data_IF_653938486921
#
_entry.id   IF_653938486921
#
_cell.length_a   1.000
_cell.length_b   1.000
_cell.length_c   1.000
_cell.angle_alpha   90.00
_cell.angle_beta   90.00
_cell.angle_gamma   90.00
#
_symmetry.space_group_name_H-M   'P 1'
#
loop_
_entity.id
_entity.type
_entity.pdbx_description
1 polymer ?
#
# COMPACT_ATOMS: atom_id res chain seq x y z
N UNK A 1 -26.25 6.98 22.94
CA UNK A 1 -26.31 7.19 21.74
C UNK A 1 -24.95 6.45 20.64
N UNK A 2 -25.41 5.24 20.47
CA UNK A 2 -24.26 4.84 19.50
C UNK A 2 -24.13 5.15 18.17
N UNK A 3 -23.12 6.17 18.19
CA UNK A 3 -22.56 6.60 16.89
C UNK A 3 -22.02 5.80 15.98
N UNK A 4 -22.43 4.73 15.45
CA UNK A 4 -21.90 3.74 14.56
C UNK A 4 -21.10 4.68 13.65
N UNK A 5 -19.73 4.55 13.50
CA UNK A 5 -18.82 4.63 12.72
C UNK A 5 -18.77 3.53 11.69
N UNK A 6 -19.17 4.20 9.89
CA UNK A 6 -18.78 3.51 9.17
C UNK A 6 -17.29 3.21 8.85
N UNK A 7 -16.93 1.69 9.05
CA UNK A 7 -15.67 1.01 8.66
C UNK A 7 -15.24 1.56 6.84
N UNK A 8 -16.20 1.66 6.26
CA UNK A 8 -16.20 1.86 4.89
C UNK A 8 -15.08 3.09 4.18
N UNK A 9 -14.55 3.89 5.41
CA UNK A 9 -13.67 5.21 4.96
C UNK A 9 -12.38 4.76 4.75
N UNK A 10 -11.65 3.77 4.84
CA UNK A 10 -10.56 3.59 4.06
C UNK A 10 -10.19 2.58 3.36
N UNK A 11 -10.86 3.42 1.58
CA UNK A 11 -11.08 3.32 0.44
C UNK A 11 -10.49 4.65 -0.29
N UNK A 12 -9.19 5.13 0.49
CA UNK A 12 -8.65 6.51 -0.98
C UNK A 12 -9.08 5.72 -1.92
N UNK A 13 -9.95 5.73 -2.55
CA UNK A 13 -10.40 5.71 -3.94
C UNK A 13 -9.45 5.94 -4.77
N UNK A 14 -8.03 5.82 -5.59
CA UNK A 14 -7.55 6.07 -7.03
C UNK A 14 -8.40 6.90 -7.65
N UNK A 15 -8.60 7.92 -7.79
CA UNK A 15 -9.43 8.81 -8.37
C UNK A 15 -9.25 7.87 -10.05
N UNK A 16 -9.48 6.78 -10.64
CA UNK A 16 -9.46 6.72 -11.77
C UNK A 16 -10.19 7.87 -12.93
N UNK A 17 -10.64 9.16 -12.26
CA UNK A 17 -11.30 9.90 -13.20
C UNK A 17 -9.84 10.90 -14.00
N UNK A 18 -8.70 10.84 -13.42
CA UNK A 18 -7.58 11.41 -14.42
C UNK A 18 -6.57 10.00 -15.14
N UNK A 19 -7.35 9.34 -15.34
CA UNK A 19 -6.46 7.86 -16.43
C UNK A 19 -5.87 8.32 -17.61
N UNK A 20 -5.00 8.85 -17.54
CA UNK A 20 -3.81 9.33 -19.08
C UNK A 20 -3.43 7.89 -19.27
N UNK A 21 -3.79 7.56 -20.61
CA UNK A 21 -3.10 6.56 -21.29
C UNK A 21 -1.74 6.63 -21.04
N UNK A 22 -0.14 6.29 -20.94
CA UNK A 22 0.71 6.17 -21.19
C UNK A 22 1.25 5.61 -22.55
N UNK A 23 1.01 4.82 -23.00
CA UNK A 23 1.30 3.96 -23.95
C UNK A 23 0.89 2.26 -24.39
N UNK A 24 0.92 1.82 -24.84
CA UNK A 24 0.81 -0.16 -25.42
C UNK A 24 2.06 -1.05 -25.02
N UNK A 25 2.37 -2.18 -24.26
CA UNK A 25 3.37 -2.51 -24.15
C UNK A 25 3.18 -4.31 -24.29
N UNK A 26 4.06 -5.15 -24.11
CA UNK A 26 3.77 -6.53 -24.77
C UNK A 26 4.32 -7.31 -23.22
N UNK A 27 3.83 -8.47 -22.96
CA UNK A 27 4.32 -9.41 -22.23
C UNK A 27 5.12 -9.73 -22.92
N UNK A 28 6.48 -9.73 -22.50
CA UNK A 28 8.04 -10.97 -23.17
C UNK A 28 7.50 -12.37 -22.47
N UNK A 29 8.05 -13.07 -22.92
CA UNK A 29 7.99 -14.86 -22.95
C UNK A 29 8.63 -15.16 -21.62
N UNK A 30 8.85 -14.20 -21.18
CA UNK A 30 9.62 -14.53 -19.41
C UNK A 30 8.22 -13.55 -18.63
N UNK A 31 7.02 -13.65 -18.70
CA UNK A 31 6.28 -12.70 -18.10
C UNK A 31 6.70 -11.04 -17.75
N UNK A 32 7.46 -10.50 -18.39
CA UNK A 32 8.05 -8.88 -17.91
C UNK A 32 7.77 -8.06 -19.24
N UNK A 33 7.02 -6.95 -18.32
CA UNK A 33 6.37 -6.03 -19.20
C UNK A 33 7.15 -5.12 -18.73
N UNK A 34 7.77 -4.45 -20.07
CA UNK A 34 9.03 -2.92 -20.19
C UNK A 34 7.88 -1.69 -20.15
N UNK A 35 8.17 -1.19 -19.14
CA UNK A 35 6.86 0.30 -19.18
C UNK A 35 6.95 1.49 -20.24
N UNK A 36 6.24 1.97 -21.03
CA UNK A 36 6.81 2.74 -21.68
C UNK A 36 7.49 4.17 -21.03
N UNK A 37 8.58 4.38 -22.12
CA UNK A 37 9.52 5.63 -21.57
C UNK A 37 8.88 6.78 -21.20
N UNK A 38 8.08 7.59 -21.75
CA UNK A 38 7.23 8.18 -21.31
C UNK A 38 6.29 8.53 -19.87
N UNK A 39 5.78 6.96 -19.59
CA UNK A 39 5.21 6.60 -18.04
C UNK A 39 6.19 6.50 -17.03
N UNK A 40 7.35 6.29 -16.88
CA UNK A 40 8.52 6.38 -15.97
C UNK A 40 8.93 7.88 -16.14
N UNK A 41 9.11 8.75 -17.15
CA UNK A 41 9.63 9.83 -17.00
C UNK A 41 8.40 11.00 -16.10
N UNK A 42 7.23 10.82 -16.79
CA UNK A 42 6.03 11.43 -15.35
C UNK A 42 5.51 10.95 -14.53
N UNK A 43 6.04 9.77 -13.41
CA UNK A 43 6.67 9.25 -12.63
C UNK A 43 7.73 9.68 -11.76
N UNK A 44 8.16 9.87 -12.25
CA UNK A 44 9.73 9.71 -11.61
C UNK A 44 10.39 8.73 -11.55
N UNK A 45 10.05 7.78 -12.27
CA UNK A 45 10.57 6.27 -11.70
C UNK A 45 11.90 6.11 -12.46
N UNK A 46 12.71 5.45 -11.79
CA UNK A 46 14.00 5.02 -12.21
C UNK A 46 14.05 3.63 -12.54
N UNK A 47 15.47 3.19 -12.94
CA UNK A 47 15.70 1.95 -13.03
C UNK A 47 16.20 1.53 -11.84
N UNK A 48 15.94 0.19 -11.13
CA UNK A 48 15.79 0.15 -9.57
C UNK A 48 15.06 0.73 -8.44
N UNK A 49 13.84 1.29 -9.07
CA UNK A 49 12.67 1.69 -8.17
C UNK A 49 12.43 0.31 -7.44
N UNK A 50 11.41 0.17 -6.38
CA UNK A 50 10.91 -0.53 -6.09
C UNK A 50 9.52 -1.03 -6.26
N UNK A 51 8.78 -1.79 -7.01
CA UNK A 51 7.11 -1.36 -7.05
C UNK A 51 6.61 -2.31 -6.32
N UNK A 52 5.06 -1.80 -5.44
CA UNK A 52 4.16 -3.00 -5.19
C UNK A 52 3.29 -3.10 -6.60
N UNK A 53 2.94 -4.29 -6.73
CA UNK A 53 2.05 -5.00 -7.47
C UNK A 53 0.98 -5.06 -7.18
N UNK A 54 -0.28 -4.35 -7.36
CA UNK A 54 -1.95 -5.20 -6.73
C UNK A 54 -2.55 -5.29 -7.49
N UNK A 55 -3.49 -6.37 -7.85
CA UNK A 55 -4.83 -6.76 -8.09
C UNK A 55 -5.82 -5.66 -7.76
N UNK A 56 -6.43 -4.94 -9.21
CA UNK A 56 -7.49 -4.16 -8.90
C UNK A 56 -8.91 -4.73 -9.33
N UNK A 57 -9.11 -5.22 -10.14
CA UNK A 57 -10.11 -6.22 -11.06
C UNK A 57 -9.19 -7.17 -11.55
N UNK A 58 -10.15 -8.18 -12.22
CA UNK A 58 -9.52 -9.79 -12.50
C UNK A 58 -8.42 -9.06 -13.52
N UNK A 59 -8.65 -7.93 -14.83
CA UNK A 59 -7.66 -8.00 -15.50
C UNK A 59 -6.92 -6.83 -15.55
N UNK A 60 -6.83 -6.05 -14.29
CA UNK A 60 -6.31 -4.64 -13.84
C UNK A 60 -5.08 -4.78 -12.47
N UNK A 61 -4.53 -4.91 -13.04
CA UNK A 61 -3.23 -4.43 -11.81
C UNK A 61 -2.87 -3.06 -11.92
N UNK A 62 -2.43 -2.59 -10.64
CA UNK A 62 -1.47 -1.08 -10.49
C UNK A 62 -0.47 -1.34 -9.59
N UNK A 63 0.77 -0.31 -10.05
CA UNK A 63 1.90 -0.75 -9.72
C UNK A 63 1.62 0.65 -8.52
N UNK A 64 2.29 0.77 -8.18
CA UNK A 64 2.54 1.80 -7.41
C UNK A 64 4.13 2.09 -6.39
N UNK A 65 5.31 3.15 -6.49
CA UNK A 65 6.17 3.15 -5.97
C UNK A 65 6.03 2.66 -4.60
N UNK A 66 7.26 1.73 -4.39
CA UNK A 66 7.15 0.99 -2.77
C UNK A 66 8.04 2.33 -1.87
N UNK A 67 7.40 2.86 -1.02
CA UNK A 67 8.20 3.80 0.03
C UNK A 67 9.83 3.20 0.68
N UNK A 68 10.03 4.32 0.60
CA UNK A 68 11.71 3.84 1.34
C UNK A 68 11.58 3.06 2.49
N UNK A 69 10.92 3.69 3.58
CA UNK A 69 10.54 3.74 4.79
C UNK A 69 8.83 3.30 4.97
N UNK A 70 8.46 2.36 5.24
CA UNK A 70 6.94 1.95 6.00
C UNK A 70 6.77 2.89 6.82
N UNK A 71 7.68 3.00 7.51
CA UNK A 71 7.48 3.60 9.22
C UNK A 71 7.29 4.98 9.04
N UNK A 72 7.64 6.06 8.01
CA UNK A 72 7.86 7.11 7.93
C UNK A 72 6.72 7.70 7.25
N UNK A 73 6.20 6.70 6.03
CA UNK A 73 5.15 6.59 5.63
C UNK A 73 3.50 6.68 6.03
N UNK A 74 4.03 5.83 6.88
CA UNK A 74 2.50 5.51 7.93
C UNK A 74 2.57 6.16 9.36
N UNK A 75 3.48 7.33 9.26
CA UNK A 75 4.08 8.23 10.76
C UNK A 75 2.61 8.49 10.90
N UNK A 76 1.73 8.65 12.05
CA UNK A 76 0.90 9.60 11.97
C UNK A 76 -0.45 9.63 11.36
N UNK A 77 -0.74 8.58 10.34
CA UNK A 77 -1.89 8.18 9.93
C UNK A 77 -2.52 6.89 10.13
N UNK A 78 -2.17 6.38 11.00
CA UNK A 78 -2.71 5.04 11.24
C UNK A 78 -2.65 4.77 13.11
N UNK A 79 -2.77 6.17 13.37
CA UNK A 79 -2.81 6.84 14.85
C UNK A 79 -4.42 6.29 15.46
N UNK A 80 -5.40 6.05 14.73
CA UNK A 80 -6.86 5.51 14.59
C UNK A 80 -6.72 4.06 14.63
N UNK A 81 -5.87 3.29 14.35
CA UNK A 81 -5.87 2.03 13.92
C UNK A 81 -5.40 0.53 14.82
N UNK A 82 -4.45 1.35 15.15
CA UNK A 82 -3.66 0.91 16.60
C UNK A 82 -3.87 1.24 17.97
N UNK A 83 -4.70 1.12 19.17
CA UNK A 83 -5.24 1.17 20.17
C UNK A 83 -3.72 2.45 20.79
N UNK A 84 -4.26 3.17 21.92
CA UNK A 84 -3.84 3.92 22.22
C UNK A 84 -2.10 3.03 23.11
N UNK A 85 -0.93 4.27 23.05
CA UNK A 85 0.13 3.67 23.56
C UNK A 85 0.35 2.61 24.87
N UNK A 86 -1.14 2.72 25.99
CA UNK A 86 -1.18 1.80 27.38
C UNK A 86 -1.52 0.50 26.55
N UNK A 87 -2.65 0.41 26.10
CA UNK A 87 -3.53 -0.66 25.23
C UNK A 87 -2.30 -1.54 24.25
N UNK A 88 -1.64 -1.20 23.23
CA UNK A 88 -0.83 -1.54 22.67
C UNK A 88 0.39 -2.17 23.43
N UNK A 89 0.82 -1.32 24.53
CA UNK A 89 1.76 -1.74 25.76
C UNK A 89 1.86 -3.01 26.30
N UNK A 90 0.22 -3.22 26.63
CA UNK A 90 -0.10 -4.05 27.52
C UNK A 90 -0.87 -5.17 27.25
N UNK A 91 -1.03 -5.03 25.73
CA UNK A 91 -1.44 -6.25 24.54
C UNK A 91 0.54 -6.93 24.52
N UNK A 92 1.28 -6.17 23.80
CA UNK A 92 2.89 -6.77 23.88
C UNK A 92 3.30 -7.35 25.14
N UNK A 93 2.52 -6.96 26.64
CA UNK A 93 3.35 -7.18 27.59
C UNK A 93 2.67 -8.95 27.75
N UNK A 94 1.30 -9.17 27.54
CA UNK A 94 0.56 -10.24 27.71
C UNK A 94 1.11 -11.02 26.65
N UNK A 95 1.62 -10.83 25.14
CA UNK A 95 1.76 -11.55 24.37
C UNK A 95 3.30 -12.13 24.65
N UNK A 96 4.06 -11.58 25.58
CA UNK A 96 5.14 -11.61 25.85
C UNK A 96 5.27 -13.21 26.42
N UNK A 97 4.80 -12.89 27.72
CA UNK A 97 4.82 -13.42 29.15
C UNK A 97 3.73 -14.89 28.42
N UNK A 98 2.85 -15.41 27.47
CA UNK A 98 2.41 -16.30 27.31
C UNK A 98 3.40 -16.99 26.46
N UNK A 99 4.74 -16.38 25.83
CA UNK A 99 5.61 -17.09 25.30
C UNK A 99 6.75 -17.59 25.83
N UNK A 100 6.59 -17.04 27.40
CA UNK A 100 7.40 -17.62 28.28
C UNK A 100 7.43 -18.77 29.06
N UNK A 101 6.33 -19.21 28.83
CA UNK A 101 4.97 -20.54 29.67
C UNK A 101 5.01 -21.69 28.49
N UNK A 102 6.31 -21.20 27.84
CA UNK A 102 6.03 -23.27 26.95
C UNK A 102 7.84 -23.21 27.17
#
# INVERSE_FOLDING_TARGET
>A
MRGGYDVAKVSERVRIDETTAMGETTITGRGQVTLPARGLRSLDWHAGDRLLVQRLAPDVVVLVRRPESWTDTYAGRLTDVFGDHESVAEYLRGERASWSDD
#
